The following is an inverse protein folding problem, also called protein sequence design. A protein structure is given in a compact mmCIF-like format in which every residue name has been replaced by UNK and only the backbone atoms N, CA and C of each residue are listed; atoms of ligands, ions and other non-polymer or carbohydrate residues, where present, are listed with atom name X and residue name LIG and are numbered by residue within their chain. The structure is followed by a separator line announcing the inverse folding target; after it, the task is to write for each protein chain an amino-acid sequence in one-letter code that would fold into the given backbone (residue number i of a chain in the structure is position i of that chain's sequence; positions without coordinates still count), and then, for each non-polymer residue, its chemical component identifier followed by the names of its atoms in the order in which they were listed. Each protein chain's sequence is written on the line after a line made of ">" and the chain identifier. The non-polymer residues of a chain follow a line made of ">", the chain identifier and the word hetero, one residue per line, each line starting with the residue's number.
data_IF_830241174089
#
_entry.id   IF_830241174089
#
_cell.length_a   1.000
_cell.length_b   1.000
_cell.length_c   1.000
_cell.angle_alpha   90.00
_cell.angle_beta   90.00
_cell.angle_gamma   90.00
#
_symmetry.space_group_name_H-M   'P 1'
#
loop_
_entity.id
_entity.type
_entity.pdbx_description
1 polymer ?
#
# COMPACT_ATOMS: atom_id res chain seq x y z
N UNK A 1 -15.74 35.52 44.66
CA UNK A 1 -16.58 34.52 43.73
C UNK A 1 -16.31 35.23 42.31
N UNK A 2 -15.16 34.54 41.54
CA UNK A 2 -14.76 34.95 40.20
C UNK A 2 -14.25 32.97 40.21
N UNK A 3 -15.01 32.06 39.23
CA UNK A 3 -14.72 31.06 38.36
C UNK A 3 -15.87 30.05 37.46
N UNK A 4 -16.73 31.13 36.87
CA UNK A 4 -17.59 30.10 35.90
C UNK A 4 -17.95 30.41 34.70
N UNK A 5 -17.17 31.43 34.14
CA UNK A 5 -17.59 31.75 32.92
C UNK A 5 -16.95 31.37 31.64
N UNK A 6 -15.57 30.82 32.01
CA UNK A 6 -14.31 30.24 31.14
C UNK A 6 -14.37 28.87 31.18
N UNK A 7 -15.51 28.16 30.85
CA UNK A 7 -15.33 26.85 30.71
C UNK A 7 -16.77 26.33 29.33
N UNK A 8 -17.23 27.34 28.53
CA UNK A 8 -18.02 27.28 27.37
C UNK A 8 -17.31 27.51 26.04
N UNK A 9 -16.55 28.06 25.76
CA UNK A 9 -15.60 28.34 24.96
C UNK A 9 -14.74 27.35 23.81
N UNK A 10 -14.51 26.15 24.81
CA UNK A 10 -13.54 25.32 24.58
C UNK A 10 -14.10 24.03 23.59
N UNK A 11 -15.40 24.18 23.87
CA UNK A 11 -16.25 22.88 22.90
C UNK A 11 -16.28 22.74 21.56
N UNK A 12 -16.13 23.92 21.25
CA UNK A 12 -16.66 23.99 19.68
C UNK A 12 -15.63 23.38 18.35
N UNK A 13 -14.26 23.45 18.98
CA UNK A 13 -13.11 22.71 17.84
C UNK A 13 -13.00 21.59 17.69
N UNK A 14 -13.94 20.48 18.22
CA UNK A 14 -13.75 19.11 17.73
C UNK A 14 -15.23 18.70 16.34
N UNK A 15 -15.68 19.92 15.55
CA UNK A 15 -16.36 19.22 14.40
C UNK A 15 -15.44 19.74 12.94
N UNK A 16 -14.39 19.25 13.24
CA UNK A 16 -13.80 18.92 11.79
C UNK A 16 -14.36 17.80 11.54
N UNK A 17 -15.48 17.85 10.36
CA UNK A 17 -16.11 16.67 9.98
C UNK A 17 -15.19 16.16 9.31
N UNK A 18 -15.25 14.90 9.71
CA UNK A 18 -14.31 13.47 9.14
C UNK A 18 -15.37 12.90 8.27
N UNK A 19 -15.28 14.13 6.87
CA UNK A 19 -16.08 13.83 5.65
C UNK A 19 -15.48 12.39 5.14
N UNK A 20 -16.58 11.21 5.74
CA UNK A 20 -15.79 10.09 5.31
C UNK A 20 -16.10 9.85 3.89
N UNK A 21 -14.63 9.88 2.92
CA UNK A 21 -14.30 9.23 1.85
C UNK A 21 -14.48 7.92 2.04
N UNK A 22 -14.92 7.37 1.45
CA UNK A 22 -15.00 5.66 1.64
C UNK A 22 -13.34 5.31 1.32
N UNK A 23 -13.36 5.15 2.91
CA UNK A 23 -11.80 4.45 3.50
C UNK A 23 -12.37 3.04 2.92
N UNK A 24 -11.34 2.38 2.15
CA UNK A 24 -11.73 0.85 2.14
C UNK A 24 -10.23 0.86 2.66
N UNK A 25 -10.02 -0.50 3.72
CA UNK A 25 -9.54 -1.11 4.10
C UNK A 25 -9.01 -2.29 2.58
N UNK A 26 -7.57 -2.32 2.29
CA UNK A 26 -7.67 -4.10 1.64
C UNK A 26 -6.80 -4.99 2.46
N UNK A 27 -7.36 -6.48 2.35
CA UNK A 27 -6.99 -7.35 3.06
C UNK A 27 -6.33 -8.76 2.42
N UNK A 28 -5.46 -9.09 3.37
CA UNK A 28 -4.78 -10.13 2.59
C UNK A 28 -5.71 -11.60 2.54
N UNK A 29 -5.59 -12.54 1.34
CA UNK A 29 -6.36 -13.58 1.03
C UNK A 29 -5.54 -14.50 0.48
N UNK A 30 -5.46 -15.66 1.06
CA UNK A 30 -5.24 -17.20 0.92
C UNK A 30 -3.55 -17.63 1.44
N UNK A 31 -3.11 -18.77 1.20
CA UNK A 31 -1.79 -19.08 1.29
C UNK A 31 -0.94 -18.66 0.62
N UNK A 32 -0.12 -18.40 0.69
CA UNK A 32 0.98 -18.03 -0.11
C UNK A 32 2.33 -18.64 0.42
N UNK A 33 2.95 -19.25 -1.13
CA UNK A 33 3.80 -19.92 -1.26
C UNK A 33 5.35 -19.03 -1.56
N UNK A 34 5.07 -17.87 -2.22
CA UNK A 34 6.38 -16.65 -2.47
C UNK A 34 5.41 -15.57 -3.13
N UNK A 35 6.69 -14.60 -2.51
CA UNK A 35 6.95 -13.29 -2.91
C UNK A 35 7.87 -12.74 -3.77
N UNK A 36 7.59 -12.57 -5.05
CA UNK A 36 8.10 -11.51 -5.63
C UNK A 36 8.17 -10.52 -5.17
N UNK A 37 9.55 -9.84 -4.86
CA UNK A 37 9.57 -8.51 -4.73
C UNK A 37 10.45 -8.18 -6.17
N UNK A 38 10.06 -6.67 -6.76
CA UNK A 38 10.71 -6.21 -7.89
C UNK A 38 10.94 -4.74 -7.91
N UNK A 39 11.99 -4.18 -8.21
CA UNK A 39 12.25 -2.50 -8.19
C UNK A 39 12.04 -2.62 -10.11
N UNK A 40 11.38 -1.88 -10.29
CA UNK A 40 11.10 -0.69 -11.53
C UNK A 40 11.48 0.64 -11.66
N UNK A 41 12.46 0.57 -12.54
CA UNK A 41 13.12 2.30 -13.43
C UNK A 41 12.76 2.48 -14.66
N UNK A 42 12.48 3.55 -14.64
CA UNK A 42 11.79 4.15 -15.93
C UNK A 42 10.79 3.14 -16.70
N UNK A 43 10.13 2.28 -15.99
CA UNK A 43 9.89 1.49 -16.94
C UNK A 43 9.95 0.11 -17.04
N UNK A 44 11.56 0.05 -16.84
CA UNK A 44 12.25 -0.98 -17.19
C UNK A 44 12.55 -2.06 -15.67
N UNK A 45 12.20 -3.44 -16.01
CA UNK A 45 12.35 -4.35 -14.85
C UNK A 45 14.03 -5.25 -15.22
N UNK A 46 14.62 -6.10 -13.78
CA UNK A 46 15.48 -6.37 -14.37
C UNK A 46 15.75 -7.88 -13.25
N UNK A 47 16.41 -8.92 -13.62
CA UNK A 47 16.42 -9.93 -12.40
C UNK A 47 17.66 -9.58 -11.06
N UNK A 48 18.30 -8.48 -11.18
CA UNK A 48 19.35 -7.78 -10.36
C UNK A 48 18.39 -7.31 -9.75
N UNK A 49 16.84 -6.39 -9.89
CA UNK A 49 15.89 -5.78 -9.27
C UNK A 49 15.25 -6.53 -8.62
N UNK A 50 15.24 -7.84 -8.53
CA UNK A 50 13.75 -8.98 -8.22
C UNK A 50 14.63 -9.49 -7.24
N UNK A 51 13.56 -10.42 -6.14
CA UNK A 51 14.21 -11.25 -5.37
C UNK A 51 12.96 -11.68 -4.60
N UNK A 52 13.02 -13.50 -4.42
CA UNK A 52 12.07 -13.93 -4.24
C UNK A 52 11.92 -14.31 -2.49
N UNK A 53 11.22 -14.58 -1.90
CA UNK A 53 10.87 -14.47 -0.82
C UNK A 53 9.45 -15.62 -0.48
N UNK A 54 10.28 -16.50 -0.05
CA UNK A 54 9.43 -17.96 0.27
C UNK A 54 9.45 -18.40 1.44
N UNK A 55 9.68 -17.47 2.87
CA UNK A 55 9.39 -17.77 4.06
C UNK A 55 7.72 -17.23 4.29
N UNK A 56 6.97 -18.04 4.74
CA UNK A 56 5.78 -17.49 4.70
C UNK A 56 5.52 -16.56 5.69
N UNK A 57 6.44 -16.61 6.74
CA UNK A 57 6.26 -15.51 7.86
C UNK A 57 6.19 -14.46 7.36
N UNK A 58 7.55 -14.17 6.94
CA UNK A 58 7.81 -12.88 6.21
C UNK A 58 6.93 -12.49 5.03
N UNK A 59 6.51 -13.36 4.36
CA UNK A 59 5.42 -12.96 3.27
C UNK A 59 4.32 -11.58 3.75
N UNK A 60 3.92 -12.77 4.82
CA UNK A 60 2.86 -12.29 5.53
C UNK A 60 2.92 -10.98 6.29
N UNK A 61 3.90 -11.08 6.83
CA UNK A 61 4.93 -9.63 7.53
C UNK A 61 4.68 -8.43 6.49
N UNK A 62 5.31 -8.64 5.54
CA UNK A 62 5.44 -7.84 4.51
C UNK A 62 3.92 -7.16 3.90
N UNK A 63 2.97 -8.12 3.93
CA UNK A 63 1.65 -7.99 3.18
C UNK A 63 0.87 -7.02 4.17
N UNK A 64 0.82 -7.41 5.45
CA UNK A 64 0.07 -6.61 6.57
C UNK A 64 0.84 -5.48 6.62
N UNK A 65 1.76 -5.10 6.17
CA UNK A 65 2.58 -3.37 6.30
C UNK A 65 0.95 -2.84 5.12
N UNK A 66 0.43 -2.93 4.58
CA UNK A 66 -0.58 -2.46 3.57
C UNK A 66 -1.86 -2.56 4.17
N UNK A 67 -2.32 -3.26 5.21
CA UNK A 67 -3.58 -4.13 5.59
C UNK A 67 -4.33 -2.63 6.22
N UNK A 68 -4.97 -2.50 6.54
CA UNK A 68 -5.96 -1.37 7.36
C UNK A 68 -5.74 0.56 6.32
N UNK A 69 -4.73 0.35 5.65
CA UNK A 69 -4.36 1.57 5.03
C UNK A 69 -5.76 2.41 4.59
N UNK A 70 -5.98 3.81 4.76
CA UNK A 70 -7.05 4.50 3.98
C UNK A 70 -7.03 4.48 2.51
N UNK A 71 -7.47 3.86 1.67
CA UNK A 71 -7.78 3.96 0.50
C UNK A 71 -8.98 4.33 -0.13
N UNK A 72 -8.66 4.90 -1.97
CA UNK A 72 -9.75 5.59 -2.80
C UNK A 72 -9.39 4.25 -3.64
N UNK A 73 -10.42 4.20 -4.39
CA UNK A 73 -10.37 3.04 -5.66
C UNK A 73 -10.09 4.44 -7.14
N UNK A 74 -9.71 3.94 -7.92
CA UNK A 74 -8.59 4.95 -8.82
C UNK A 74 -8.90 3.73 -10.22
N UNK A 75 -9.15 4.47 -11.63
CA UNK A 75 -9.19 3.83 -12.77
C UNK A 75 -7.41 2.92 -13.19
N UNK A 76 -7.44 2.29 -13.96
CA UNK A 76 -6.14 1.92 -14.48
C UNK A 76 -5.58 2.70 -14.84
N UNK A 77 -6.13 3.77 -15.44
CA UNK A 77 -5.04 4.74 -16.62
C UNK A 77 -4.49 5.31 -15.48
N UNK A 78 -5.66 5.76 -14.35
CA UNK A 78 -4.67 6.73 -13.57
C UNK A 78 -3.60 5.82 -12.79
N UNK A 79 -3.76 4.69 -12.37
CA UNK A 79 -3.01 4.14 -11.53
C UNK A 79 -1.31 4.07 -12.49
N UNK A 80 -1.61 3.90 -14.19
CA UNK A 80 -0.55 3.88 -15.15
C UNK A 80 -0.04 5.06 -15.07
N UNK A 81 -0.71 6.43 -14.61
CA UNK A 81 -0.07 7.43 -15.07
C UNK A 81 0.69 8.15 -13.70
N UNK A 82 0.21 7.42 -12.40
CA UNK A 82 1.21 7.53 -11.40
C UNK A 82 2.65 6.66 -11.59
N UNK A 83 2.10 5.64 -11.86
CA UNK A 83 3.53 4.89 -12.35
C UNK A 83 4.48 5.25 -12.87
N UNK A 84 4.06 5.73 -14.00
CA UNK A 84 5.03 6.62 -15.17
C UNK A 84 5.14 7.75 -14.85
N UNK A 85 4.53 8.78 -14.11
CA UNK A 85 4.98 9.71 -13.18
C UNK A 85 6.03 9.76 -12.08
N UNK A 86 6.06 8.44 -11.77
CA UNK A 86 7.12 8.05 -10.56
C UNK A 86 8.58 7.46 -11.41
N UNK A 87 9.68 8.33 -11.21
CA UNK A 87 10.90 7.76 -11.97
C UNK A 87 11.15 6.08 -11.67
N UNK A 88 10.72 5.53 -10.36
CA UNK A 88 11.44 3.98 -9.94
C UNK A 88 9.78 4.01 -8.57
N UNK A 89 9.07 2.43 -8.93
CA UNK A 89 8.78 2.07 -8.02
C UNK A 89 8.95 1.07 -7.79
N UNK A 90 8.32 -0.21 -6.36
CA UNK A 90 8.13 -1.31 -5.73
C UNK A 90 6.94 -1.82 -6.21
N UNK A 91 7.31 -3.58 -6.58
CA UNK A 91 6.41 -4.28 -6.64
C UNK A 91 6.62 -5.39 -5.73
N UNK A 92 5.29 -5.84 -5.30
CA UNK A 92 5.39 -6.82 -4.23
C UNK A 92 3.94 -7.79 -4.42
N UNK A 93 4.71 -9.05 -5.50
CA UNK A 93 3.36 -10.47 -6.04
C UNK A 93 3.81 -11.29 -5.07
N UNK A 94 2.29 -11.52 -5.26
CA UNK A 94 2.28 -12.99 -4.18
C UNK A 94 1.76 -14.14 -4.96
N UNK A 95 2.19 -15.28 -5.11
CA UNK A 95 2.08 -16.58 -5.77
C UNK A 95 1.62 -17.32 -4.66
N UNK A 96 0.50 -18.01 -5.15
CA UNK A 96 0.29 -19.65 -4.49
C UNK A 96 0.99 -20.77 -4.96
N UNK A 97 0.27 -21.07 -6.34
CA UNK A 97 1.41 -22.10 -7.28
C UNK A 97 0.36 -21.81 -8.44
N UNK A 98 0.00 -20.93 -9.02
CA UNK A 98 -0.12 -20.01 -10.29
C UNK A 98 1.11 -19.39 -11.01
N UNK A 99 1.05 -18.82 -11.98
CA UNK A 99 1.95 -18.35 -12.64
C UNK A 99 1.50 -16.40 -12.56
N UNK A 100 -0.18 -16.24 -11.80
CA UNK A 100 -0.64 -14.86 -11.82
C UNK A 100 -0.70 -14.66 -10.53
N UNK A 101 -0.57 -13.44 -9.62
CA UNK A 101 -0.59 -13.44 -8.48
C UNK A 101 -1.60 -13.41 -7.88
N UNK A 102 -1.72 -13.68 -6.85
CA UNK A 102 -3.11 -13.79 -5.89
C UNK A 102 -2.96 -12.67 -5.18
N UNK A 103 -2.42 -11.69 -5.01
CA UNK A 103 -2.19 -10.20 -4.96
C UNK A 103 -1.08 -9.48 -5.22
N UNK A 104 -1.11 -8.11 -5.55
CA UNK A 104 0.09 -7.06 -6.13
C UNK A 104 -0.36 -6.02 -5.35
N UNK A 105 0.85 -5.48 -4.44
CA UNK A 105 0.87 -3.66 -4.38
C UNK A 105 1.90 -3.43 -5.24
N UNK A 106 2.00 -1.93 -5.61
CA UNK A 106 3.02 -1.25 -6.02
C UNK A 106 3.08 -0.69 -4.98
N UNK A 107 4.30 0.39 -4.60
CA UNK A 107 4.70 0.97 -3.46
C UNK A 107 5.72 1.65 -4.53
N UNK A 108 5.00 3.28 -4.67
CA UNK A 108 6.02 4.29 -5.16
C UNK A 108 6.69 4.34 -4.47
N UNK A 109 8.11 5.53 -4.58
CA UNK A 109 9.00 6.08 -3.79
C UNK A 109 8.61 6.96 -2.49
N UNK A 110 7.69 7.80 -3.15
CA UNK A 110 6.85 8.95 -2.04
C UNK A 110 6.28 7.95 -1.06
N UNK A 111 5.92 6.65 -1.18
CA UNK A 111 5.22 5.56 0.20
C UNK A 111 3.81 5.70 -0.44
N UNK A 112 3.57 6.24 -1.61
CA UNK A 112 1.82 5.80 -2.06
C UNK A 112 1.85 4.16 -2.64
N UNK A 113 0.80 3.56 -2.11
CA UNK A 113 0.49 2.48 -2.11
C UNK A 113 -0.74 2.21 -3.09
N UNK A 114 -0.05 1.57 -4.54
CA UNK A 114 -1.61 1.09 -5.16
C UNK A 114 -1.87 -0.24 -5.16
N UNK A 115 -2.87 -0.99 -4.81
CA UNK A 115 -3.05 -2.46 -4.64
C UNK A 115 -4.16 -3.14 -5.42
N UNK A 116 -3.48 -3.97 -6.21
CA UNK A 116 -4.53 -4.58 -7.08
C UNK A 116 -5.14 -6.20 -6.37
N UNK A 117 -6.32 -6.11 -6.16
CA UNK A 117 -6.79 -6.96 -5.59
C UNK A 117 -7.81 -8.22 -7.03
N UNK A 118 -7.42 -9.55 -6.70
CA UNK A 118 -7.71 -10.40 -7.57
C UNK A 118 -9.45 -10.61 -8.12
N UNK A 119 -10.36 -9.55 -7.43
CA UNK A 119 -11.53 -9.31 -7.71
C UNK A 119 -11.98 -8.88 -9.38
N UNK A 120 -12.34 -9.35 -10.41
CA UNK A 120 -12.38 -8.59 -11.76
C UNK A 120 -12.77 -7.24 -11.91
N UNK A 121 -13.75 -6.74 -10.63
CA UNK A 121 -14.43 -5.82 -10.70
C UNK A 121 -13.95 -4.73 -9.45
N UNK A 122 -13.18 -4.60 -8.74
CA UNK A 122 -12.61 -3.90 -7.94
C UNK A 122 -12.02 -3.01 -7.79
N UNK A 123 -11.77 -2.66 -9.34
CA UNK A 123 -10.49 -1.26 -9.27
C UNK A 123 -8.93 -1.33 -9.19
N UNK A 124 -8.15 -0.26 -9.13
CA UNK A 124 -7.46 -0.48 -8.34
C UNK A 124 -7.35 0.85 -7.37
N UNK A 125 -7.03 0.01 -5.88
CA UNK A 125 -7.40 1.22 -4.34
C UNK A 125 -5.87 1.32 -4.65
N UNK A 126 -5.63 3.19 -4.14
CA UNK A 126 -4.88 3.71 -4.20
C UNK A 126 -4.70 4.82 -2.35
N UNK A 127 -3.77 4.57 -1.89
CA UNK A 127 -3.96 5.45 -0.45
C UNK A 127 -4.13 6.49 -0.47
N UNK A 128 -4.84 7.03 0.46
CA UNK A 128 -4.84 8.71 0.77
C UNK A 128 -4.22 9.57 0.87
N UNK A 129 -3.23 8.70 1.56
CA UNK A 129 -2.08 9.21 2.59
C UNK A 129 -0.58 8.62 1.55
N UNK A 130 0.85 9.33 1.93
CA UNK A 130 1.71 8.98 1.59
C UNK A 130 2.31 7.86 2.82
N UNK A 131 3.25 7.27 3.08
CA UNK A 131 3.53 5.74 3.90
C UNK A 131 5.05 5.63 3.69
N UNK A 132 6.13 6.55 3.51
CA UNK A 132 7.44 6.15 2.74
C UNK A 132 7.88 5.61 3.76
N UNK A 133 8.30 5.35 5.08
CA UNK A 133 8.38 4.31 6.19
C UNK A 133 8.26 2.88 5.94
N UNK A 134 7.29 2.66 5.21
CA UNK A 134 6.36 1.49 5.60
C UNK A 134 7.22 0.28 4.33
N UNK A 135 7.17 1.56 2.98
CA UNK A 135 8.32 1.23 1.65
C UNK A 135 9.90 0.46 2.17
N UNK A 136 10.42 1.21 3.52
CA UNK A 136 11.83 0.59 4.15
C UNK A 136 11.76 -0.63 4.41
N UNK A 137 10.77 -0.67 5.61
CA UNK A 137 10.17 -1.74 6.54
C UNK A 137 10.00 -3.10 5.64
N UNK A 138 9.09 -2.77 4.72
CA UNK A 138 8.77 -3.72 3.50
C UNK A 138 10.21 -4.79 2.88
N UNK A 139 11.12 -3.76 1.98
CA UNK A 139 12.14 -3.87 2.21
C UNK A 139 13.30 -4.51 2.80
N UNK A 140 13.04 -4.31 4.11
CA UNK A 140 14.05 -4.78 5.31
C UNK A 140 13.61 -6.08 5.52
N UNK A 141 12.22 -6.41 5.42
CA UNK A 141 11.79 -7.55 5.66
C UNK A 141 12.33 -8.40 4.90
N UNK A 142 12.07 -8.20 2.97
CA UNK A 142 12.57 -9.03 1.78
C UNK A 142 13.92 -8.95 1.90
N UNK A 143 14.39 -8.57 2.82
CA UNK A 143 15.98 -8.00 2.68
C UNK A 143 16.51 -8.16 1.04
N UNK A 144 15.91 -6.73 0.81
CA UNK A 144 16.70 -5.97 -0.60
C UNK A 144 17.14 -4.94 -0.53
N UNK A 145 18.31 -4.50 -1.06
CA UNK A 145 19.19 -3.37 -0.84
C UNK A 145 19.23 -2.88 -2.45
N UNK A 146 18.77 -2.89 -3.27
CA UNK A 146 18.64 -2.94 -4.63
C UNK A 146 17.88 -1.87 -5.29
#
# INVERSE_FOLDING_TARGET
>A
MKTYITALLISILFLSGCSSEFTKSFEKKGDMESLVVQKVVNGETSSSRAKTVTDPDTIAEILQKGEGLGAKTITGEEAEGKKTAASSYYTFRSYSTSETPVYSIVVLEDGTFLVEGTKKDSGIMMTTDTHEILLDDMKQLADVNF
#
